data_IF_197342488009
#
_entry.id   IF_197342488009
#
_cell.length_a   1.000
_cell.length_b   1.000
_cell.length_c   1.000
_cell.angle_alpha   90.00
_cell.angle_beta   90.00
_cell.angle_gamma   90.00
#
_symmetry.space_group_name_H-M   'P 1'
#
loop_
_entity.id
_entity.type
_entity.pdbx_description
1 polymer ?
#
# COMPACT_ATOMS: atom_id res chain seq x y z
N UNK A 1 -9.98 -36.59 36.72
CA UNK A 1 -9.17 -35.38 36.81
C UNK A 1 -9.31 -34.62 35.55
N UNK A 2 -9.37 -33.42 34.80
CA UNK A 2 -9.86 -32.15 34.87
C UNK A 2 -9.40 -31.82 33.04
N UNK A 3 -10.58 -32.12 32.31
CA UNK A 3 -10.37 -31.96 30.71
C UNK A 3 -10.21 -30.48 30.74
N UNK A 4 -11.00 -29.76 31.70
CA UNK A 4 -11.16 -28.11 31.83
C UNK A 4 -10.17 -27.02 31.93
N UNK A 5 -8.95 -27.93 32.39
CA UNK A 5 -7.33 -27.00 32.46
C UNK A 5 -6.83 -26.99 31.24
N UNK A 6 -7.32 -28.18 30.06
CA UNK A 6 -6.37 -28.33 29.03
C UNK A 6 -7.27 -27.18 28.02
N UNK A 7 -8.33 -27.07 28.17
CA UNK A 7 -9.21 -25.90 27.25
C UNK A 7 -9.19 -24.46 27.78
N UNK A 8 -9.13 -24.53 29.01
CA UNK A 8 -8.79 -23.42 29.36
C UNK A 8 -7.56 -22.61 28.90
N UNK A 9 -6.22 -23.42 28.80
CA UNK A 9 -4.82 -23.29 28.49
C UNK A 9 -4.81 -22.78 27.20
N UNK A 10 -5.68 -23.97 26.23
CA UNK A 10 -5.92 -23.76 24.83
C UNK A 10 -6.59 -22.25 24.52
N UNK A 11 -7.64 -21.77 25.24
CA UNK A 11 -8.08 -20.46 25.11
C UNK A 11 -7.83 -19.39 25.48
N UNK A 12 -6.77 -19.19 26.71
CA UNK A 12 -5.97 -18.29 27.28
C UNK A 12 -4.25 -18.13 25.82
N UNK A 13 -4.15 -19.43 25.06
CA UNK A 13 -3.30 -19.17 24.30
C UNK A 13 -4.09 -18.54 22.61
N UNK A 14 -5.22 -19.15 22.59
CA UNK A 14 -5.18 -18.53 21.44
C UNK A 14 -5.99 -17.08 21.54
N UNK A 15 -6.41 -16.26 22.67
CA UNK A 15 -6.43 -14.97 22.99
C UNK A 15 -5.37 -14.31 22.84
N UNK A 16 -4.16 -14.75 23.73
CA UNK A 16 -3.12 -14.01 23.29
C UNK A 16 -2.50 -13.96 21.93
N UNK A 17 -2.79 -15.24 21.05
CA UNK A 17 -2.34 -14.76 19.55
C UNK A 17 -2.58 -13.69 18.96
N UNK A 18 -4.75 -13.95 19.01
CA UNK A 18 -5.00 -12.83 18.59
C UNK A 18 -4.68 -11.82 18.64
N UNK A 19 -4.30 -11.56 19.75
CA UNK A 19 -3.62 -9.84 19.96
C UNK A 19 -2.02 -10.01 19.51
N UNK A 20 -1.20 -10.94 19.08
CA UNK A 20 -0.31 -10.50 17.97
C UNK A 20 -0.32 -10.76 16.83
N UNK A 21 -1.75 -11.45 16.11
CA UNK A 21 -1.96 -11.43 14.82
C UNK A 21 -2.81 -10.14 14.10
N UNK A 22 -2.81 -9.14 14.84
CA UNK A 22 -3.33 -7.72 14.50
C UNK A 22 -2.53 -7.39 13.17
N UNK A 23 -1.62 -7.48 13.38
CA UNK A 23 -0.27 -7.23 12.41
C UNK A 23 0.26 -7.79 11.55
N UNK A 24 -0.52 -8.81 11.35
CA UNK A 24 0.43 -9.63 9.82
C UNK A 24 -0.24 -9.90 8.56
N UNK A 25 -1.39 -8.81 8.39
CA UNK A 25 -2.03 -8.79 7.12
C UNK A 25 -1.75 -7.73 6.37
N UNK A 26 -0.13 -7.79 5.88
CA UNK A 26 0.45 -7.03 4.87
C UNK A 26 1.52 -8.31 3.59
N UNK A 27 0.62 -9.02 3.23
CA UNK A 27 1.10 -9.94 2.71
C UNK A 27 1.04 -9.24 1.38
N UNK A 28 2.00 -8.37 0.75
CA UNK A 28 2.29 -8.07 -0.80
C UNK A 28 2.34 -9.30 -1.66
N UNK A 29 1.43 -9.95 -2.58
CA UNK A 29 2.18 -10.85 -3.29
C UNK A 29 2.53 -10.57 -4.54
N UNK A 30 4.17 -11.68 -4.54
CA UNK A 30 4.94 -10.96 -5.71
C UNK A 30 4.69 -11.09 -7.24
N UNK A 31 5.65 -9.96 -8.02
CA UNK A 31 5.22 -9.76 -9.28
C UNK A 31 4.41 -8.97 -10.14
N UNK A 32 3.34 -8.58 -9.19
CA UNK A 32 2.12 -7.12 -9.79
C UNK A 32 2.72 -5.90 -9.28
N UNK A 33 3.83 -6.27 -8.37
CA UNK A 33 4.15 -5.18 -7.25
C UNK A 33 4.85 -3.95 -6.82
N UNK A 34 5.77 -4.27 -8.48
CA UNK A 34 6.69 -2.85 -8.26
C UNK A 34 5.91 -1.36 -8.27
N UNK A 35 5.12 -2.06 -9.52
CA UNK A 35 4.12 -0.20 -9.85
C UNK A 35 3.40 0.10 -8.50
N UNK A 36 2.50 -0.88 -8.31
CA UNK A 36 1.74 -0.67 -6.69
C UNK A 36 2.09 -0.25 -5.51
N UNK A 37 3.69 -0.62 -5.44
CA UNK A 37 4.50 -0.48 -3.99
C UNK A 37 5.44 0.84 -4.18
N UNK A 38 5.82 1.23 -5.15
CA UNK A 38 6.05 2.39 -6.15
C UNK A 38 4.93 3.69 -5.50
N UNK A 39 3.81 3.44 -5.94
CA UNK A 39 2.12 4.18 -6.25
C UNK A 39 2.13 4.44 -4.21
N UNK A 40 1.96 3.41 -3.51
CA UNK A 40 2.06 3.55 -2.20
C UNK A 40 3.22 3.66 -1.44
N UNK A 41 4.21 4.15 -1.83
CA UNK A 41 5.35 4.71 -0.64
C UNK A 41 5.67 6.51 -1.20
N UNK A 42 5.25 6.44 -2.77
CA UNK A 42 4.50 7.96 -3.06
C UNK A 42 3.57 8.66 -2.37
N UNK A 43 2.58 7.58 -2.26
CA UNK A 43 1.57 8.46 -1.31
C UNK A 43 1.38 8.60 -0.26
N UNK A 44 2.28 8.06 0.45
CA UNK A 44 2.45 8.17 2.02
C UNK A 44 3.78 8.98 1.83
N UNK A 45 4.25 9.13 0.99
CA UNK A 45 5.63 10.56 1.36
C UNK A 45 4.62 11.74 1.10
N UNK A 46 3.79 11.51 0.14
CA UNK A 46 2.74 12.96 -0.37
C UNK A 46 1.86 13.71 0.95
N UNK A 47 1.38 12.20 1.77
CA UNK A 47 0.87 12.49 3.03
C UNK A 47 1.82 13.34 3.96
N UNK A 48 2.71 12.64 4.28
CA UNK A 48 3.94 13.48 5.02
C UNK A 48 3.99 15.12 5.05
N UNK A 49 4.23 15.10 3.82
CA UNK A 49 4.37 16.24 3.09
C UNK A 49 3.11 16.91 3.58
N UNK A 50 2.13 16.94 3.03
CA UNK A 50 0.73 17.63 3.37
C UNK A 50 0.70 17.60 4.86
N UNK A 51 1.01 16.93 5.42
CA UNK A 51 1.07 16.95 7.30
C UNK A 51 2.04 18.02 7.69
N UNK A 52 2.68 18.48 7.56
CA UNK A 52 3.75 18.96 7.73
C UNK A 52 4.59 20.48 7.42
N UNK A 53 3.64 20.47 6.11
CA UNK A 53 4.06 21.33 5.13
C UNK A 53 5.28 20.98 4.66
N UNK A 54 5.05 21.36 3.54
CA UNK A 54 6.04 21.10 2.29
C UNK A 54 5.92 21.33 0.88
N UNK A 55 6.74 21.46 0.04
CA UNK A 55 7.02 21.20 -1.41
C UNK A 55 6.65 20.44 -1.89
N UNK A 56 5.09 19.48 -2.57
CA UNK A 56 4.71 18.56 -3.34
C UNK A 56 5.68 18.48 -4.56
N UNK A 57 6.43 19.20 -5.17
CA UNK A 57 6.27 19.04 -6.77
C UNK A 57 8.18 18.56 -6.23
N UNK A 58 8.88 19.33 -5.58
CA UNK A 58 10.34 18.92 -4.99
C UNK A 58 10.35 17.50 -4.59
N UNK A 59 8.93 16.50 -3.40
CA UNK A 59 8.51 15.66 -3.12
C UNK A 59 8.65 14.51 -4.07
N UNK A 60 7.77 15.08 -5.01
CA UNK A 60 7.56 13.89 -6.62
C UNK A 60 8.96 13.81 -7.30
N UNK A 61 9.78 14.94 -7.23
CA UNK A 61 10.68 15.39 -8.24
C UNK A 61 12.06 14.00 -7.26
N UNK A 62 11.85 14.27 -5.86
CA UNK A 62 12.57 13.71 -5.68
C UNK A 62 12.45 12.28 -5.23
N UNK A 63 11.32 11.56 -5.17
CA UNK A 63 11.12 9.90 -4.86
C UNK A 63 11.16 9.83 -6.71
N UNK A 64 10.98 10.39 -7.55
CA UNK A 64 10.78 9.97 -8.83
C UNK A 64 12.79 9.41 -9.20
N UNK A 65 13.34 10.79 -8.62
CA UNK A 65 14.90 10.15 -8.82
C UNK A 65 15.58 9.40 -8.23
N UNK A 66 15.63 9.42 -6.80
CA UNK A 66 16.03 8.64 -6.04
C UNK A 66 15.49 7.15 -5.41
N UNK A 67 13.90 6.68 -6.06
CA UNK A 67 13.44 5.72 -5.43
C UNK A 67 13.34 4.89 -7.00
N UNK A 68 13.43 5.62 -8.11
CA UNK A 68 13.13 5.16 -9.25
C UNK A 68 14.34 4.65 -9.80
N UNK A 69 14.69 3.74 -11.30
CA UNK A 69 15.62 3.39 -12.14
C UNK A 69 15.68 5.08 -12.47
N UNK A 70 17.09 5.24 -13.47
CA UNK A 70 16.73 6.10 -14.02
C UNK A 70 16.48 6.65 -15.57
N UNK A 71 16.55 5.32 -16.21
CA UNK A 71 15.60 5.34 -16.94
C UNK A 71 13.74 5.30 -16.59
N UNK A 72 13.55 5.54 -15.62
CA UNK A 72 11.86 5.66 -15.45
C UNK A 72 11.04 6.64 -14.62
N UNK A 73 12.12 7.88 -14.56
CA UNK A 73 12.19 9.09 -14.24
C UNK A 73 11.15 9.63 -14.62
N UNK A 74 11.64 9.84 -16.15
CA UNK A 74 10.65 10.85 -16.71
C UNK A 74 9.05 9.79 -16.74
N UNK A 75 8.68 8.65 -16.41
CA UNK A 75 7.38 8.19 -17.01
C UNK A 75 6.58 7.97 -15.51
N UNK A 76 7.99 8.13 -13.97
CA UNK A 76 6.92 8.30 -12.43
C UNK A 76 6.24 9.44 -12.56
N UNK A 77 7.29 10.89 -13.22
CA UNK A 77 6.59 12.46 -13.14
C UNK A 77 5.56 12.08 -13.70
N UNK A 78 5.46 11.76 -15.22
CA UNK A 78 4.38 11.71 -15.76
C UNK A 78 2.86 11.12 -15.43
N UNK A 79 3.37 9.95 -14.33
CA UNK A 79 2.61 9.27 -13.68
C UNK A 79 1.80 9.46 -12.64
N UNK A 80 2.71 10.77 -11.73
CA UNK A 80 2.24 11.11 -10.52
C UNK A 80 1.57 12.55 -10.88
N UNK A 81 2.27 13.52 -11.82
CA UNK A 81 1.66 14.43 -12.11
C UNK A 81 0.13 14.42 -12.45
N UNK A 82 -0.18 13.28 -13.45
CA UNK A 82 -1.43 13.22 -13.84
C UNK A 82 -2.60 12.70 -12.94
N UNK A 83 -1.99 12.04 -12.25
CA UNK A 83 -3.03 11.66 -10.73
C UNK A 83 -2.61 12.46 -9.65
N UNK A 84 -1.82 13.55 -9.30
CA UNK A 84 -1.63 14.39 -8.44
C UNK A 84 -2.06 15.40 -7.22
N UNK A 85 -3.30 15.80 -8.12
CA UNK A 85 -4.52 16.32 -7.74
C UNK A 85 -5.56 15.15 -7.15
N UNK A 86 -5.90 14.63 -7.93
CA UNK A 86 -6.76 12.96 -7.06
C UNK A 86 -6.01 12.62 -5.81
N UNK A 87 -4.58 12.34 -5.74
CA UNK A 87 -4.16 11.80 -5.03
C UNK A 87 -4.08 13.06 -3.59
N UNK A 88 -3.95 14.05 -3.80
CA UNK A 88 -4.20 15.22 -2.62
C UNK A 88 -5.25 15.24 -2.32
N UNK A 89 -6.09 15.58 -3.39
CA UNK A 89 -7.98 15.35 -2.69
C UNK A 89 -8.25 14.11 -2.05
N UNK A 90 -7.35 12.46 -1.89
CA UNK A 90 -8.09 11.64 -1.36
C UNK A 90 -6.85 11.53 -0.01
N UNK A 91 -5.85 11.79 -0.22
CA UNK A 91 -5.39 12.36 1.00
C UNK A 91 -5.78 12.97 2.31
N UNK A 92 -6.99 14.30 1.49
CA UNK A 92 -7.04 15.02 2.30
C UNK A 92 -8.93 14.43 2.82
N UNK A 93 -9.02 13.34 2.42
CA UNK A 93 -10.02 12.49 2.95
C UNK A 93 -9.74 11.40 3.87
N UNK A 94 -8.31 11.60 4.33
CA UNK A 94 -7.92 10.51 5.41
C UNK A 94 -8.06 9.09 4.43
N UNK A 95 -7.98 8.72 3.02
CA UNK A 95 -7.91 7.60 2.15
C UNK A 95 -6.72 6.93 2.52
N UNK A 96 -7.03 5.55 2.47
CA UNK A 96 -5.63 4.68 2.46
C UNK A 96 -4.93 4.59 1.23
N UNK A 97 -3.39 4.98 1.40
CA UNK A 97 -2.32 4.66 0.00
C UNK A 97 -2.61 3.30 -0.81
N UNK A 98 -2.85 2.28 -0.14
CA UNK A 98 -3.27 1.05 -1.11
C UNK A 98 -4.51 1.08 -1.64
N UNK A 99 -5.64 1.86 -0.72
CA UNK A 99 -7.19 2.25 -1.57
C UNK A 99 -6.98 3.28 -2.87
N UNK A 100 -6.21 4.41 -2.35
CA UNK A 100 -5.77 5.59 -3.86
C UNK A 100 -5.22 5.23 -4.49
N UNK A 101 -3.85 3.92 -4.55
CA UNK A 101 -3.24 3.23 -5.74
C UNK A 101 -4.23 2.24 -6.03
N UNK A 102 -5.31 1.69 -5.75
CA UNK A 102 -6.37 0.81 -6.70
C UNK A 102 -7.37 1.32 -7.64
N UNK A 103 -7.63 2.72 -6.65
CA UNK A 103 -8.68 3.36 -7.69
C UNK A 103 -7.88 4.14 -9.00
N UNK A 104 -6.57 4.62 -8.89
CA UNK A 104 -5.48 5.08 -10.21
C UNK A 104 -5.46 3.38 -10.35
N UNK A 105 -5.34 2.05 -10.62
CA UNK A 105 -5.45 1.64 -11.31
C UNK A 105 -3.53 0.66 -10.78
N UNK A 106 -3.12 1.50 -10.23
CA UNK A 106 -1.57 0.84 -9.72
C UNK A 106 -1.69 -0.52 -8.76
N UNK A 107 -2.54 -0.60 -7.99
CA UNK A 107 -2.42 -1.68 -7.40
C UNK A 107 -3.71 -2.84 -7.51
N UNK A 108 -3.72 -3.86 -8.07
CA UNK A 108 -4.48 -4.66 -8.18
C UNK A 108 -5.82 -5.03 -6.98
N UNK A 109 -6.75 -5.77 -7.28
CA UNK A 109 -7.09 -6.58 -5.64
C UNK A 109 -7.21 -7.66 -6.30
N UNK A 110 -7.24 -8.50 -4.80
CA UNK A 110 -7.15 -9.95 -5.15
C UNK A 110 -8.58 -10.82 -6.39
N UNK A 111 -9.09 -10.32 -7.08
CA UNK A 111 -10.19 -10.66 -7.27
C UNK A 111 -9.75 -10.77 -9.13
N UNK A 112 -8.86 -9.83 -9.58
CA UNK A 112 -8.47 -9.79 -10.66
C UNK A 112 -7.55 -10.64 -10.89
N UNK A 113 -7.07 -11.77 -10.50
CA UNK A 113 -6.20 -12.84 -10.83
C UNK A 113 -6.77 -13.72 -12.17
N UNK A 114 -7.92 -13.92 -11.64
CA UNK A 114 -8.90 -14.94 -12.38
C UNK A 114 -9.27 -14.68 -13.40
N UNK A 115 -9.16 -13.45 -13.92
CA UNK A 115 -9.55 -13.28 -15.78
C UNK A 115 -8.19 -13.08 -16.90
N UNK A 116 -7.14 -12.98 -16.15
CA UNK A 116 -5.99 -12.96 -16.85
C UNK A 116 -5.03 -14.20 -17.54
N UNK A 117 -5.36 -15.58 -16.11
CA UNK A 117 -4.85 -16.70 -16.81
C UNK A 117 -5.72 -17.17 -17.98
N UNK A 118 -7.00 -16.74 -17.89
CA UNK A 118 -7.81 -17.57 -19.02
C UNK A 118 -7.40 -17.61 -20.46
N UNK A 119 -6.79 -16.31 -20.97
CA UNK A 119 -6.26 -15.97 -22.27
C UNK A 119 -4.37 -16.30 -22.34
N UNK A 120 -4.20 -17.73 -21.80
CA UNK A 120 -3.00 -18.24 -22.44
C UNK A 120 -3.16 -19.97 -23.03
#
# INVERSE_FOLDING_TARGET
MKPINRFILALSFILFVISAVESSKKLHTETSKPLCGLCVNIVKQLDQVLEHGGDIEAAVDKFCKEDVPSFMVDMCEKVIEKNLEYIIEKLKDHEEADKICTDIFLCRTPKQYYFLETEK
#
